data_IF_315966332865
#
_entry.id   IF_315966332865
#
_cell.length_a   1.000
_cell.length_b   1.000
_cell.length_c   1.000
_cell.angle_alpha   90.00
_cell.angle_beta   90.00
_cell.angle_gamma   90.00
#
_symmetry.space_group_name_H-M   'P 1'
#
loop_
_entity.id
_entity.type
_entity.pdbx_description
1 polymer ?
#
# COMPACT_ATOMS: atom_id res chain seq x y z
N UNK A 1 9.57 17.92 7.92
CA UNK A 1 9.29 17.22 6.77
C UNK A 1 9.02 18.05 5.90
N UNK A 2 9.22 18.69 4.50
CA UNK A 2 8.59 19.60 3.71
C UNK A 2 7.70 18.51 3.04
N UNK A 3 6.66 18.76 2.46
CA UNK A 3 6.34 18.02 1.53
C UNK A 3 6.85 17.35 0.63
N UNK A 4 8.08 18.03 -0.09
CA UNK A 4 8.76 17.81 -1.35
C UNK A 4 9.60 16.87 -0.83
N UNK A 5 9.96 16.66 0.35
CA UNK A 5 11.11 15.42 0.69
C UNK A 5 10.50 14.20 0.62
N UNK A 6 8.99 14.06 0.70
CA UNK A 6 8.28 12.66 0.56
C UNK A 6 8.17 12.23 -0.68
N UNK A 7 7.93 13.14 -1.44
CA UNK A 7 7.43 13.04 -3.37
C UNK A 7 9.34 12.54 -3.52
N UNK A 8 10.24 12.93 -2.97
CA UNK A 8 11.83 13.11 -4.07
C UNK A 8 12.53 11.87 -3.28
N UNK A 9 11.88 11.13 -2.10
CA UNK A 9 12.02 10.24 -2.11
C UNK A 9 11.82 8.95 -2.53
N UNK A 10 10.10 9.22 -2.78
CA UNK A 10 9.65 8.10 -3.74
C UNK A 10 10.33 8.18 -5.02
N UNK A 11 10.23 9.40 -5.81
CA UNK A 11 11.44 9.15 -7.21
C UNK A 11 12.68 8.62 -6.93
N UNK A 12 13.56 8.61 -6.35
CA UNK A 12 14.65 8.03 -5.81
C UNK A 12 14.39 6.79 -5.72
N UNK A 13 13.15 6.23 -4.92
CA UNK A 13 13.09 4.88 -4.53
C UNK A 13 12.73 4.29 -5.97
N UNK A 14 11.44 4.93 -6.60
CA UNK A 14 11.51 4.38 -7.96
C UNK A 14 12.69 4.28 -8.94
N UNK A 15 13.15 4.79 -8.88
CA UNK A 15 14.40 4.93 -10.03
C UNK A 15 14.20 6.70 -10.87
N UNK A 16 13.05 7.18 -10.59
CA UNK A 16 12.42 8.19 -11.77
C UNK A 16 13.28 9.58 -11.40
N UNK A 17 13.11 10.03 -12.54
CA UNK A 17 13.50 11.36 -12.94
C UNK A 17 13.14 12.21 -12.65
N UNK A 18 11.55 12.48 -12.66
CA UNK A 18 10.33 13.24 -12.37
C UNK A 18 11.14 14.91 -11.85
N UNK A 19 10.53 15.85 -12.87
CA UNK A 19 10.95 17.26 -12.66
C UNK A 19 9.45 17.65 -12.32
N UNK A 20 9.69 18.26 -10.90
CA UNK A 20 8.29 18.56 -9.99
C UNK A 20 8.46 19.86 -10.33
N UNK A 21 7.25 21.22 -11.16
CA UNK A 21 6.98 22.15 -10.72
C UNK A 21 6.16 22.67 -9.80
N UNK A 22 6.61 23.47 -8.64
CA UNK A 22 5.87 24.83 -7.85
C UNK A 22 4.55 25.27 -8.20
N UNK A 23 3.68 25.25 -8.48
CA UNK A 23 2.63 25.94 -8.96
C UNK A 23 2.14 27.14 -8.11
N UNK A 24 2.23 26.62 -6.74
CA UNK A 24 1.86 27.85 -5.48
C UNK A 24 2.71 27.36 -4.71
N UNK A 25 3.70 28.01 -4.02
CA UNK A 25 3.89 27.78 -2.54
C UNK A 25 2.86 27.76 -0.97
N UNK A 26 2.94 26.78 -0.77
CA UNK A 26 1.80 27.03 0.33
C UNK A 26 2.02 25.96 1.58
N UNK A 27 1.57 26.95 2.67
CA UNK A 27 1.73 25.81 4.04
C UNK A 27 0.89 25.56 4.37
N UNK A 28 0.75 24.22 5.28
CA UNK A 28 -0.61 23.03 5.62
C UNK A 28 -0.33 23.26 7.16
N UNK A 29 -0.63 23.32 8.64
CA UNK A 29 -1.41 23.14 9.84
C UNK A 29 -0.64 21.52 10.17
N UNK A 30 0.08 21.36 10.72
CA UNK A 30 0.49 20.39 11.63
C UNK A 30 -0.53 19.66 12.61
N UNK A 31 -1.67 20.42 12.69
CA UNK A 31 -3.13 20.54 13.25
C UNK A 31 -3.95 19.37 12.97
N UNK A 32 -3.51 19.16 11.30
CA UNK A 32 -4.43 18.37 10.60
C UNK A 32 -3.99 16.99 9.61
N UNK A 33 -4.46 15.63 9.89
CA UNK A 33 -4.13 14.40 9.09
C UNK A 33 -2.57 14.34 9.75
N UNK A 34 -1.95 13.29 9.39
CA UNK A 34 -0.51 12.99 9.88
C UNK A 34 0.43 12.62 9.12
N UNK A 35 1.65 13.12 8.75
CA UNK A 35 2.49 12.55 7.94
C UNK A 35 2.37 10.88 7.75
N UNK A 36 2.89 10.52 6.46
CA UNK A 36 3.08 9.04 6.70
C UNK A 36 3.62 7.99 7.53
N UNK A 37 4.44 8.75 8.06
CA UNK A 37 5.57 7.61 8.19
C UNK A 37 5.04 8.24 10.44
N UNK A 38 4.39 9.35 10.63
CA UNK A 38 3.94 9.22 12.08
C UNK A 38 2.63 9.08 12.33
N UNK A 39 1.72 8.06 11.53
CA UNK A 39 0.45 7.74 11.87
C UNK A 39 0.52 7.25 12.75
N UNK A 40 -0.89 7.14 13.64
CA UNK A 40 -1.08 5.91 14.88
C UNK A 40 -1.22 4.78 14.32
N UNK A 41 -1.01 3.34 14.85
CA UNK A 41 -0.60 2.67 13.94
C UNK A 41 -2.36 2.12 13.79
N UNK A 42 -3.44 2.21 13.99
CA UNK A 42 -4.97 2.27 13.59
C UNK A 42 -5.05 3.18 12.31
N UNK A 43 -4.58 4.21 12.40
CA UNK A 43 -4.59 4.65 10.86
C UNK A 43 -4.05 4.75 10.10
N UNK A 44 -2.34 3.75 10.24
CA UNK A 44 -1.64 3.12 9.48
C UNK A 44 -2.61 1.96 8.82
N UNK A 45 -3.22 1.21 9.78
CA UNK A 45 -3.64 -0.41 8.84
C UNK A 45 -4.66 0.20 8.45
N UNK A 46 -5.49 0.72 8.53
CA UNK A 46 -6.14 1.64 7.92
C UNK A 46 -6.26 1.98 6.56
N UNK A 47 -5.23 3.06 6.43
CA UNK A 47 -4.79 3.67 4.73
C UNK A 47 -3.26 2.40 4.52
N UNK A 48 -3.23 1.67 4.47
CA UNK A 48 -1.79 0.83 4.14
C UNK A 48 -2.12 -0.32 2.60
N UNK A 49 -1.14 -0.12 2.50
CA UNK A 49 -1.30 -1.54 1.49
C UNK A 49 0.23 -2.49 1.62
N UNK A 50 -0.41 -3.82 1.57
CA UNK A 50 0.48 -4.84 2.22
C UNK A 50 1.18 -5.62 0.84
N UNK A 51 2.47 -5.59 0.57
CA UNK A 51 3.08 -6.54 -0.72
C UNK A 51 3.01 -7.78 0.24
N UNK A 52 2.44 -8.60 -0.29
CA UNK A 52 1.65 -10.29 0.06
C UNK A 52 2.51 -11.11 -0.68
N UNK A 53 2.74 -12.06 -0.14
CA UNK A 53 3.71 -13.48 -1.19
C UNK A 53 2.35 -14.16 -0.53
N UNK A 54 1.47 -14.51 -1.79
CA UNK A 54 0.77 -14.97 -1.65
C UNK A 54 0.87 -16.96 -1.79
N UNK A 55 0.18 -17.11 -1.07
CA UNK A 55 0.28 -18.98 -0.62
C UNK A 55 -0.10 -19.50 -2.05
N UNK A 56 0.54 -20.70 -2.72
CA UNK A 56 -0.46 -21.58 -3.69
C UNK A 56 -1.47 -22.25 -2.67
N UNK A 57 -2.90 -22.45 -3.75
CA UNK A 57 -4.03 -23.22 -3.19
C UNK A 57 -4.57 -21.94 -3.21
N UNK A 58 -5.03 -20.88 -2.38
CA UNK A 58 -6.80 -20.18 -2.03
C UNK A 58 -6.16 -19.09 -3.23
N UNK A 59 -7.31 -19.08 -3.70
CA UNK A 59 -7.59 -17.49 -4.66
C UNK A 59 -7.43 -16.21 -3.98
N UNK A 60 -7.43 -15.01 -4.52
CA UNK A 60 -7.03 -13.90 -4.17
C UNK A 60 -7.93 -13.34 -3.40
N UNK A 61 -9.03 -13.75 -3.47
CA UNK A 61 -10.53 -13.29 -2.46
C UNK A 61 -10.25 -13.98 -1.28
N UNK A 62 -10.22 -15.33 -1.24
CA UNK A 62 -9.68 -15.73 0.02
C UNK A 62 -8.68 -15.28 1.12
N UNK A 63 -7.66 -14.89 0.65
CA UNK A 63 -6.67 -14.12 0.94
C UNK A 63 -6.41 -13.07 1.60
N UNK A 64 -7.64 -12.04 0.84
CA UNK A 64 -7.76 -10.98 1.20
C UNK A 64 -8.67 -10.67 2.37
N UNK A 65 -9.56 -11.80 2.42
CA UNK A 65 -10.45 -11.95 3.33
C UNK A 65 -9.86 -12.03 4.37
N UNK A 66 -9.06 -13.45 4.72
CA UNK A 66 -8.19 -13.62 5.73
C UNK A 66 -7.32 -12.98 6.42
N UNK A 67 -6.68 -11.35 5.49
CA UNK A 67 -6.36 -10.37 5.98
C UNK A 67 -7.44 -9.27 6.66
N UNK A 68 -8.27 -9.31 5.99
CA UNK A 68 -9.37 -8.34 6.62
C UNK A 68 -9.72 -9.11 8.03
N UNK A 69 -9.63 -10.15 8.18
CA UNK A 69 -10.02 -10.70 9.87
C UNK A 69 -8.73 -10.71 10.90
N UNK A 70 -7.64 -10.74 9.91
CA UNK A 70 -6.33 -10.33 11.13
C UNK A 70 -6.05 -9.52 11.16
N UNK A 71 -6.43 -8.39 10.43
CA UNK A 71 -6.05 -7.04 10.64
C UNK A 71 -7.84 -6.31 11.45
N UNK A 72 -8.56 -6.90 11.97
CA UNK A 72 -10.14 -6.96 12.23
C UNK A 72 -10.24 -5.15 11.34
N UNK A 73 -10.02 -5.19 9.91
CA UNK A 73 -10.58 -4.19 9.15
C UNK A 73 -11.83 -4.08 8.82
N UNK A 74 -12.49 -3.23 8.27
CA UNK A 74 -13.77 -3.04 7.40
C UNK A 74 -14.02 -3.98 6.30
N UNK A 75 -12.39 -3.09 5.46
CA UNK A 75 -12.52 -3.93 4.29
C UNK A 75 -11.21 -4.08 3.80
N UNK A 76 -11.28 -5.08 2.94
CA UNK A 76 -9.93 -5.25 2.07
C UNK A 76 -10.23 -5.41 0.81
N UNK A 77 -8.99 -5.56 -0.09
CA UNK A 77 -8.79 -5.97 -1.69
C UNK A 77 -7.71 -6.30 -2.29
N UNK A 78 -7.67 -6.38 -3.50
CA UNK A 78 -6.38 -7.10 -3.80
C UNK A 78 -6.66 -6.48 -5.35
N UNK A 79 -5.72 -5.92 -5.86
CA UNK A 79 -4.83 -5.28 -7.37
C UNK A 79 -4.74 -6.08 -8.36
N UNK A 80 -5.32 -6.73 -8.63
CA UNK A 80 -5.75 -8.40 -9.43
C UNK A 80 -5.43 -9.62 -9.51
N UNK A 81 -6.20 -10.55 -10.17
CA UNK A 81 -6.53 -11.69 -9.27
C UNK A 81 -5.44 -12.65 -10.07
N UNK A 82 -4.31 -13.41 -9.12
CA UNK A 82 -3.45 -14.45 -9.56
C UNK A 82 -4.90 -15.95 -9.33
N UNK A 83 -4.88 -16.29 -10.51
CA UNK A 83 -5.05 -17.73 -10.70
C UNK A 83 -4.66 -18.76 -9.43
N UNK A 84 -5.38 -19.47 -8.64
CA UNK A 84 -5.08 -20.72 -8.19
C UNK A 84 -3.95 -21.51 -8.74
N UNK A 85 -3.03 -22.19 -8.76
CA UNK A 85 -2.31 -22.54 -9.39
C UNK A 85 -2.07 -24.08 -8.83
N UNK A 86 -2.97 -24.92 -9.05
CA UNK A 86 -2.21 -26.45 -8.91
C UNK A 86 -1.12 -26.98 -9.29
N UNK A 87 -0.23 -27.76 -8.55
CA UNK A 87 0.97 -28.54 -8.61
C UNK A 87 1.42 -28.44 -10.07
N UNK A 88 2.74 -27.39 -10.10
CA UNK A 88 3.45 -27.31 -11.21
C UNK A 88 3.77 -26.35 -11.65
N UNK A 89 3.44 -24.88 -11.62
CA UNK A 89 3.44 -23.71 -11.73
C UNK A 89 4.30 -22.34 -10.71
N UNK A 90 4.77 -21.77 -11.53
CA UNK A 90 5.46 -20.76 -10.64
C UNK A 90 4.91 -19.63 -10.12
N UNK A 91 4.92 -19.68 -8.62
CA UNK A 91 4.24 -18.71 -7.54
C UNK A 91 4.75 -16.97 -8.16
N UNK A 92 3.79 -17.04 -7.98
CA UNK A 92 2.99 -15.26 -8.64
C UNK A 92 2.75 -14.29 -7.17
N UNK A 93 3.64 -13.69 -7.09
CA UNK A 93 3.56 -12.47 -5.82
C UNK A 93 2.16 -11.84 -6.34
N UNK A 94 2.06 -11.34 -4.99
CA UNK A 94 0.89 -10.15 -5.29
C UNK A 94 1.22 -8.57 -3.99
N UNK A 95 1.14 -7.48 -4.99
CA UNK A 95 0.25 -6.27 -3.95
C UNK A 95 -0.98 -6.77 -3.43
N UNK A 96 -1.16 -6.67 -2.13
CA UNK A 96 -2.64 -6.79 -1.54
C UNK A 96 -3.08 -5.64 -0.94
N UNK A 97 -4.10 -4.57 -1.12
CA UNK A 97 -4.48 -3.65 -1.33
C UNK A 97 -5.82 -3.02 -0.19
N UNK A 98 -5.43 -2.18 0.83
CA UNK A 98 -6.36 -1.86 1.66
C UNK A 98 -7.16 -0.78 1.57
N UNK A 99 -8.50 -0.59 1.63
CA UNK A 99 -9.33 0.47 1.91
C UNK A 99 -10.19 0.23 2.47
#
# INVERSE_FOLDING_TARGET
MILNDFIYKIDNFCGYKNEWKIRKDSETSDTYGYYPEKRPIDVHIKNSIINLDKPPGPTSHEVAYWIKKMLNVNKAGHGGTLEPISLGGVIQKLPAYYR
#
